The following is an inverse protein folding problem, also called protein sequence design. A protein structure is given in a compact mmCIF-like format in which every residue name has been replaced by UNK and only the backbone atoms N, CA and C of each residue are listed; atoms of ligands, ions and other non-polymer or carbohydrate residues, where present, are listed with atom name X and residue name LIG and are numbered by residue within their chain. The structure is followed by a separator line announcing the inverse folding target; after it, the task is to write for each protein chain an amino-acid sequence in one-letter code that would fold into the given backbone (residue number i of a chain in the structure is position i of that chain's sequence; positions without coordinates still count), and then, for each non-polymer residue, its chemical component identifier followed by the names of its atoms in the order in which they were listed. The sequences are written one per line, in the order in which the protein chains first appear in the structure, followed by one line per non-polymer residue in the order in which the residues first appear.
data_IF_528347366965
#
_entry.id   IF_528347366965
#
_cell.length_a   1.000
_cell.length_b   1.000
_cell.length_c   1.000
_cell.angle_alpha   90.00
_cell.angle_beta   90.00
_cell.angle_gamma   90.00
#
_symmetry.space_group_name_H-M   'P 1'
#
loop_
_entity.id
_entity.type
_entity.pdbx_description
1 polymer ?
#
# COMPACT_ATOMS: atom_id res chain seq x y z
N UNK A 1 -12.55 -15.40 -7.65
CA UNK A 1 -11.99 -13.44 -6.99
C UNK A 1 -13.17 -13.19 -6.51
N UNK A 2 -14.83 -12.86 -7.06
CA UNK A 2 -15.98 -12.74 -6.32
C UNK A 2 -16.39 -13.48 -5.07
N UNK A 3 -16.20 -14.89 -5.52
CA UNK A 3 -16.65 -15.78 -4.51
C UNK A 3 -15.99 -16.08 -3.27
N UNK A 4 -14.67 -15.50 -3.57
CA UNK A 4 -13.07 -15.85 -2.98
C UNK A 4 -13.33 -14.44 -1.87
N UNK A 5 -13.86 -13.24 -2.48
CA UNK A 5 -14.06 -11.95 -1.59
C UNK A 5 -15.09 -11.93 -0.60
N UNK A 6 -16.05 -12.54 -0.81
CA UNK A 6 -17.21 -13.40 -0.35
C UNK A 6 -17.42 -14.28 0.64
N UNK A 7 -16.50 -15.50 0.47
CA UNK A 7 -15.90 -16.41 1.54
C UNK A 7 -15.09 -15.66 3.03
N UNK A 8 -14.21 -14.52 2.50
CA UNK A 8 -13.29 -13.98 3.17
C UNK A 8 -14.47 -13.27 4.29
N UNK A 9 -15.11 -11.99 4.05
CA UNK A 9 -15.85 -11.27 4.00
C UNK A 9 -17.36 -11.99 5.17
N UNK A 10 -17.24 -13.37 4.68
CA UNK A 10 -18.95 -14.05 5.50
C UNK A 10 -18.39 -15.14 6.18
N UNK A 11 -17.13 -15.29 6.07
CA UNK A 11 -16.75 -17.32 7.06
C UNK A 11 -16.48 -17.14 8.34
N UNK A 12 -17.61 -16.25 8.96
CA UNK A 12 -18.26 -17.03 10.53
C UNK A 12 -17.91 -15.86 10.94
N UNK A 13 -18.51 -15.36 11.85
CA UNK A 13 -18.75 -13.94 13.42
C UNK A 13 -18.20 -12.95 12.49
N UNK A 14 -18.70 -11.86 13.22
CA UNK A 14 -17.73 -10.48 13.41
C UNK A 14 -16.91 -10.01 14.02
N UNK A 15 -16.39 -10.83 14.79
CA UNK A 15 -15.42 -10.93 15.47
C UNK A 15 -14.71 -11.81 16.12
N UNK A 16 -13.66 -11.84 15.91
CA UNK A 16 -12.93 -10.83 15.78
C UNK A 16 -12.91 -10.60 13.86
N UNK A 17 -13.16 -9.67 13.58
CA UNK A 17 -12.63 -9.31 11.98
C UNK A 17 -12.18 -9.77 11.19
N UNK A 18 -12.05 -10.22 9.58
CA UNK A 18 -11.36 -10.73 9.40
C UNK A 18 -10.07 -10.06 8.48
N UNK A 19 -8.93 -10.46 9.15
CA UNK A 19 -7.35 -9.36 8.51
C UNK A 19 -6.81 -10.30 7.53
N UNK A 20 -7.43 -9.78 6.33
CA UNK A 20 -7.07 -10.79 4.51
C UNK A 20 -5.88 -10.07 4.03
N UNK A 21 -4.52 -10.95 3.90
CA UNK A 21 -3.04 -10.32 3.23
C UNK A 21 -3.45 -10.95 1.55
N UNK A 22 -3.20 -9.92 0.83
CA UNK A 22 -2.99 -10.58 -0.62
C UNK A 22 -2.14 -10.44 -1.27
N UNK A 23 -0.94 -11.38 -1.32
CA UNK A 23 -0.05 -11.35 -2.32
C UNK A 23 -0.11 -12.16 -3.57
N UNK A 24 1.34 -12.29 -4.45
CA UNK A 24 1.22 -12.96 -5.55
C UNK A 24 2.21 -11.95 -6.80
N UNK A 25 2.01 -12.25 -7.75
CA UNK A 25 3.28 -11.39 -8.52
C UNK A 25 2.93 -10.01 -8.88
N UNK A 26 3.82 -9.44 -9.43
CA UNK A 26 3.36 -8.05 -9.76
C UNK A 26 2.41 -8.65 -11.47
N UNK A 27 1.42 -7.37 -11.54
CA UNK A 27 0.38 -7.20 -12.13
C UNK A 27 -0.67 -8.26 -12.11
N UNK A 28 -0.69 -9.46 -11.40
CA UNK A 28 -1.94 -10.50 -11.14
C UNK A 28 -3.13 -10.04 -10.86
N UNK A 29 -3.13 -9.09 -10.68
CA UNK A 29 -4.37 -8.45 -10.07
C UNK A 29 -4.67 -7.91 -8.62
N UNK A 30 -3.23 -8.13 -7.36
CA UNK A 30 -4.06 -7.96 -5.87
C UNK A 30 -4.73 -6.53 -5.89
N UNK A 31 -4.07 -5.47 -5.99
CA UNK A 31 -5.20 -4.39 -6.04
C UNK A 31 -6.16 -4.68 -6.04
N UNK A 32 -6.90 -4.99 -7.54
CA UNK A 32 -8.25 -4.81 -8.12
C UNK A 32 -9.11 -6.30 -6.76
N UNK A 33 -8.04 -7.01 -6.58
CA UNK A 33 -8.88 -8.28 -5.31
C UNK A 33 -9.12 -7.45 -4.36
N UNK A 34 -8.03 -6.48 -3.55
CA UNK A 34 -8.13 -5.95 -2.42
C UNK A 34 -9.26 -4.77 -2.27
N UNK A 35 -9.54 -3.96 -3.68
CA UNK A 35 -10.37 -3.17 -3.48
C UNK A 35 -12.01 -3.83 -3.54
N UNK A 36 -11.62 -4.59 -4.48
CA UNK A 36 -13.55 -5.96 -4.55
C UNK A 36 -13.55 -6.27 -2.59
N UNK A 37 -12.70 -6.65 -2.42
CA UNK A 37 -12.64 -7.24 -0.90
C UNK A 37 -12.95 -5.96 -0.07
N UNK A 38 -12.34 -4.71 0.05
CA UNK A 38 -12.78 -3.49 0.62
C UNK A 38 -13.90 -3.36 0.56
N UNK A 39 -14.37 -2.95 -0.47
CA UNK A 39 -15.91 -3.31 -1.24
C UNK A 39 -16.99 -3.83 -0.70
N UNK A 40 -16.67 -5.26 -0.38
CA UNK A 40 -17.83 -6.29 0.07
C UNK A 40 -17.74 -6.22 1.49
N UNK A 41 -16.37 -5.99 2.08
CA UNK A 41 -16.81 -5.59 4.17
C UNK A 41 -16.97 -4.37 4.41
N UNK A 42 -16.98 -2.73 3.35
CA UNK A 42 -17.47 -2.21 3.55
C UNK A 42 -19.17 -2.28 3.57
N UNK A 43 -20.11 -3.38 2.90
CA UNK A 43 -21.25 -3.47 3.18
C UNK A 43 -21.67 -4.33 4.37
N UNK A 44 -21.05 -4.83 5.18
CA UNK A 44 -20.89 -5.29 6.56
C UNK A 44 -20.59 -4.92 7.43
N UNK A 45 -19.84 -3.93 7.23
CA UNK A 45 -18.91 -3.24 8.32
C UNK A 45 -18.46 -1.29 8.24
N UNK A 46 -18.69 -0.71 9.23
CA UNK A 46 -19.13 0.42 8.92
C UNK A 46 -17.88 0.88 8.63
N UNK A 47 -16.08 0.70 9.05
CA UNK A 47 -15.23 0.90 8.88
C UNK A 47 -14.89 -0.23 8.08
N UNK A 48 -13.73 0.00 7.09
CA UNK A 48 -12.40 -0.84 7.34
C UNK A 48 -10.87 -0.51 7.15
N UNK A 49 -10.12 -0.99 7.56
CA UNK A 49 -8.66 -0.55 7.25
C UNK A 49 -8.13 -1.25 6.33
N UNK A 50 -7.38 -0.14 5.74
CA UNK A 50 -6.35 -0.93 4.28
C UNK A 50 -4.91 -0.19 4.45
N UNK A 51 -4.45 -1.48 4.91
CA UNK A 51 -2.80 -1.33 4.74
C UNK A 51 -1.85 -1.69 3.65
N UNK A 52 -1.79 -0.31 3.15
CA UNK A 52 -0.38 -0.66 1.65
C UNK A 52 0.13 -0.79 1.98
N UNK A 53 1.08 -1.55 1.75
CA UNK A 53 2.39 -2.05 1.51
C UNK A 53 3.38 -2.03 0.19
N UNK A 54 2.28 -1.39 -0.78
CA UNK A 54 3.21 -1.82 -2.18
C UNK A 54 3.54 0.19 -2.43
N UNK A 55 4.72 -0.06 -2.12
CA UNK A 55 5.12 1.63 -2.42
C UNK A 55 5.42 2.17 -3.62
N UNK A 56 5.00 1.23 -4.50
CA UNK A 56 5.27 1.71 -5.85
C UNK A 56 4.41 1.60 -6.75
N UNK A 57 2.96 0.88 -6.14
CA UNK A 57 1.72 1.33 -6.48
C UNK A 57 0.76 1.25 -5.87
N UNK A 58 0.90 2.44 -4.73
CA UNK A 58 -0.20 2.55 -3.68
C UNK A 58 -1.18 2.87 -4.13
N UNK A 59 -2.41 2.51 -3.32
CA UNK A 59 -4.14 2.71 -3.79
C UNK A 59 -4.17 3.81 -3.54
N UNK A 60 -4.16 4.97 -2.13
CA UNK A 60 -4.37 6.20 -1.21
C UNK A 60 -3.82 7.13 -1.16
N UNK A 61 -2.63 6.95 -1.24
CA UNK A 61 -1.58 7.75 -0.97
C UNK A 61 -0.34 8.07 -2.02
N UNK A 62 -0.13 9.08 -2.68
CA UNK A 62 1.39 9.11 -3.46
C UNK A 62 2.16 7.62 -3.78
N UNK A 63 2.84 7.72 -4.47
CA UNK A 63 3.89 6.28 -4.48
C UNK A 63 4.92 7.15 -3.79
N UNK A 64 5.68 5.72 -2.72
CA UNK A 64 6.56 6.12 -1.93
C UNK A 64 6.15 6.02 -0.78
N UNK A 65 5.16 5.80 -0.35
CA UNK A 65 4.50 5.27 1.03
C UNK A 65 3.91 3.99 1.11
N UNK A 66 4.14 4.10 2.57
CA UNK A 66 3.30 2.96 3.22
C UNK A 66 2.01 3.33 4.08
N UNK A 67 1.26 2.69 3.69
CA UNK A 67 -0.31 3.93 4.51
C UNK A 67 -0.83 2.79 5.18
N UNK A 68 -1.84 3.32 6.46
CA UNK A 68 -3.09 2.59 6.95
C UNK A 68 -4.05 3.36 6.77
N UNK A 69 -5.20 3.05 6.27
CA UNK A 69 -6.48 4.30 5.57
C UNK A 69 -7.57 3.39 5.98
N UNK A 70 -8.25 3.85 7.16
CA UNK A 70 -9.58 3.89 7.12
C UNK A 70 -10.41 4.44 6.51
N UNK A 71 -11.21 3.39 5.64
CA UNK A 71 -12.00 3.48 5.03
C UNK A 71 -13.59 3.76 5.40
N UNK A 72 -14.79 3.96 4.90
CA UNK A 72 -16.05 4.22 5.73
C UNK A 72 -16.96 4.95 4.68
N UNK A 73 -16.55 4.48 3.40
CA UNK A 73 -17.36 4.04 2.48
C UNK A 73 -17.09 3.60 1.37
N UNK A 74 -17.65 3.36 0.58
CA UNK A 74 -17.46 2.28 -0.81
C UNK A 74 -16.70 3.44 -1.67
N UNK A 75 -15.80 2.93 -2.56
CA UNK A 75 -15.00 3.34 -3.35
C UNK A 75 -15.37 2.62 -4.72
N UNK A 76 -16.70 3.25 -5.60
CA UNK A 76 -17.38 2.25 -6.46
C UNK A 76 -15.88 2.88 -7.68
N UNK A 77 -15.36 3.96 -7.78
CA UNK A 77 -14.60 4.49 -8.47
C UNK A 77 -13.27 4.05 -8.92
N UNK A 78 -13.42 3.01 -9.61
CA UNK A 78 -12.23 2.01 -10.46
C UNK A 78 -10.94 3.20 -10.78
N UNK A 79 -11.33 4.22 -11.32
CA UNK A 79 -10.00 5.21 -11.19
C UNK A 79 -9.28 6.27 -10.48
N UNK A 80 -9.74 6.25 -8.85
CA UNK A 80 -9.68 7.64 -8.14
C UNK A 80 -7.87 7.56 -7.68
N UNK A 81 -6.97 8.28 -8.39
CA UNK A 81 -5.71 8.13 -8.24
C UNK A 81 -5.37 9.06 -7.15
N UNK A 82 -5.85 9.16 -6.29
CA UNK A 82 -6.15 9.53 -4.46
C UNK A 82 -7.00 10.51 -4.57
N UNK A 83 -8.07 10.67 -3.29
CA UNK A 83 -9.04 11.32 -2.54
C UNK A 83 -10.25 10.38 -2.62
N UNK A 84 -9.96 10.46 -0.58
CA UNK A 84 -10.79 11.38 0.03
C UNK A 84 -10.03 12.64 0.41
N UNK A 85 -10.94 14.00 0.71
CA UNK A 85 -9.67 14.56 1.73
C UNK A 85 -9.43 14.16 2.36
N UNK A 86 -8.14 14.90 2.88
CA UNK A 86 -7.46 13.96 4.13
C UNK A 86 -8.52 14.64 5.14
N UNK A 87 -9.68 14.01 5.45
CA UNK A 87 -10.26 14.00 6.70
C UNK A 87 -9.49 12.79 7.84
N UNK A 88 -8.08 13.70 8.02
CA UNK A 88 -7.15 13.21 8.96
C UNK A 88 -6.71 11.76 8.01
N UNK A 89 -5.50 11.98 7.30
CA UNK A 89 -4.40 11.15 6.74
C UNK A 89 -4.21 10.53 8.39
N UNK A 90 -4.35 9.57 9.15
CA UNK A 90 -3.60 9.63 10.31
C UNK A 90 -2.63 8.69 9.84
N UNK A 91 -1.26 9.43 9.30
CA UNK A 91 -0.27 8.73 9.65
C UNK A 91 0.01 8.73 11.61
N UNK A 92 -1.19 7.87 12.59
CA UNK A 92 -0.94 7.89 13.86
C UNK A 92 -2.00 6.65 14.12
N UNK A 93 -1.36 5.66 15.02
CA UNK A 93 -2.03 5.44 16.36
C UNK A 93 -0.92 5.11 17.33
N UNK A 94 -1.58 5.22 18.38
CA UNK A 94 -0.29 5.07 20.01
C UNK A 94 -1.01 3.07 21.11
N UNK A 95 0.12 2.77 21.08
CA UNK A 95 0.60 2.14 21.83
C UNK A 95 -0.22 0.07 22.17
N UNK A 96 0.89 -0.51 22.65
CA UNK A 96 1.12 -2.28 23.32
C UNK A 96 1.56 -3.58 22.48
N UNK A 97 2.44 -3.59 23.13
CA UNK A 97 3.28 -5.17 22.69
C UNK A 97 2.65 -5.95 22.02
N UNK A 98 1.34 -6.66 22.74
CA UNK A 98 0.07 -7.96 22.36
C UNK A 98 -0.71 -7.06 20.89
N UNK A 99 -0.82 -8.54 19.98
CA UNK A 99 -1.96 -8.33 18.82
C UNK A 99 -3.07 -7.71 19.51
N UNK A 100 -3.48 -6.69 19.04
CA UNK A 100 -4.47 -5.54 19.71
C UNK A 100 -5.57 -6.40 18.75
N UNK A 101 -6.66 -6.93 19.53
CA UNK A 101 -7.48 -7.50 18.66
C UNK A 101 -8.44 -6.61 18.13
N UNK A 102 -7.88 -6.51 16.46
CA UNK A 102 -8.57 -5.10 16.01
C UNK A 102 -10.36 -5.39 15.84
N UNK A 103 -10.53 -4.03 16.34
CA UNK A 103 -12.22 -4.38 16.16
C UNK A 103 -12.65 -4.19 14.98
N UNK A 104 -11.73 -3.34 13.39
CA UNK A 104 -12.05 -3.62 12.75
C UNK A 104 -11.03 -4.36 11.53
N UNK A 105 -12.14 -4.85 10.32
CA UNK A 105 -11.69 -5.62 9.60
C UNK A 105 -10.21 -5.09 8.75
N UNK A 106 -9.07 -5.95 8.25
CA UNK A 106 -8.17 -5.43 7.64
C UNK A 106 -7.91 -6.08 6.28
N UNK A 107 -7.53 -5.40 4.97
CA UNK A 107 -7.04 -5.53 4.34
C UNK A 107 -5.82 -5.15 4.37
N UNK A 108 -4.95 -6.39 3.67
CA UNK A 108 -3.35 -5.73 3.79
C UNK A 108 -2.98 -6.00 1.85
N UNK A 109 -2.49 -4.87 0.96
CA UNK A 109 -1.97 -5.18 0.21
C UNK A 109 -0.75 -5.28 -0.11
N UNK A 110 0.07 -5.99 -0.55
CA UNK A 110 1.97 -6.81 -0.48
C UNK A 110 1.88 -5.81 -2.17
N UNK A 111 3.57 -5.82 -2.40
CA UNK A 111 4.58 -5.85 -3.36
C UNK A 111 4.19 -6.92 -4.20
N UNK A 112 4.80 -6.65 -5.42
CA UNK A 112 4.76 -8.04 -6.62
C UNK A 112 6.10 -8.61 -6.39
N UNK A 113 6.74 -8.28 -5.47
CA UNK A 113 8.41 -8.68 -5.40
C UNK A 113 8.31 -10.43 -4.23
N UNK A 114 8.13 -11.74 -5.15
CA UNK A 114 7.61 -12.74 -5.21
C UNK A 114 9.13 -13.58 -5.17
N UNK A 115 10.46 -12.73 -5.25
CA UNK A 115 11.75 -13.56 -4.85
C UNK A 115 12.98 -12.37 -4.30
N UNK A 116 14.00 -13.40 -3.93
CA UNK A 116 15.04 -12.69 -3.19
C UNK A 116 14.83 -11.61 -1.94
N UNK A 117 14.94 -10.43 -1.87
CA UNK A 117 14.77 -10.13 -0.86
C UNK A 117 13.19 -9.57 -0.53
N UNK A 118 12.81 -9.43 -1.80
CA UNK A 118 11.11 -9.16 -1.96
C UNK A 118 10.77 -10.10 -0.96
N UNK A 119 10.61 -11.38 -1.04
CA UNK A 119 9.84 -12.13 -1.17
C UNK A 119 10.10 -12.38 0.88
N UNK A 120 11.56 -12.50 0.86
CA UNK A 120 11.78 -12.41 2.90
C UNK A 120 11.28 -11.60 3.58
N UNK A 121 10.69 -10.06 2.85
CA UNK A 121 9.88 -8.85 3.58
C UNK A 121 8.49 -9.33 3.47
N UNK A 122 7.51 -10.12 2.55
CA UNK A 122 6.61 -10.59 2.26
C UNK A 122 6.29 -12.25 3.54
N UNK A 123 7.42 -12.69 3.97
CA UNK A 123 7.75 -13.99 4.93
C UNK A 123 7.85 -12.96 6.18
N UNK A 124 8.50 -12.07 6.39
CA UNK A 124 8.50 -11.37 7.70
C UNK A 124 6.91 -10.41 8.01
N UNK A 125 6.18 -10.09 6.88
CA UNK A 125 5.37 -9.50 6.61
C UNK A 125 3.61 -10.35 7.19
N UNK A 126 4.14 -11.33 6.89
CA UNK A 126 2.61 -12.35 7.07
C UNK A 126 3.27 -12.98 8.25
N UNK A 127 4.32 -12.98 8.83
CA UNK A 127 4.43 -13.58 10.14
C UNK A 127 3.97 -12.72 10.95
N UNK A 128 4.37 -10.99 10.96
CA UNK A 128 3.64 -10.42 11.89
C UNK A 128 2.80 -9.95 11.91
N UNK A 129 2.16 -9.94 10.65
CA UNK A 129 0.70 -9.75 10.61
C UNK A 129 -0.45 -10.76 11.31
N UNK A 130 0.04 -11.60 11.23
CA UNK A 130 -0.56 -13.36 11.63
C UNK A 130 -1.82 -13.18 10.39
N UNK A 131 -1.88 -13.08 9.44
CA UNK A 131 -3.48 -12.37 8.78
C UNK A 131 -4.36 -14.34 8.98
N UNK A 132 -5.87 -14.21 9.21
CA UNK A 132 -6.65 -14.94 9.51
C UNK A 132 -6.57 -15.20 7.89
N UNK A 133 -6.43 -14.79 6.79
CA UNK A 133 -6.77 -15.16 5.67
C UNK A 133 -5.63 -14.65 4.55
N UNK A 134 -4.85 -15.81 3.33
CA UNK A 134 -4.13 -15.41 3.32
C UNK A 134 -4.25 -15.60 1.50
N UNK A 135 -4.86 -14.59 0.82
CA UNK A 135 -4.60 -14.69 -1.16
C UNK A 135 -3.57 -15.11 -1.60
N UNK A 136 -3.63 -15.81 -2.28
CA UNK A 136 -2.18 -16.15 -2.97
C UNK A 136 -2.99 -15.97 -4.49
N UNK A 137 -2.53 -14.79 -5.12
CA UNK A 137 -3.29 -14.58 -7.04
C UNK A 137 -1.52 -15.62 -7.71
N UNK A 138 -2.04 -16.48 -8.43
CA UNK A 138 -1.74 -17.27 -9.21
C UNK A 138 -1.58 -17.19 -10.48
N UNK A 139 -0.77 -16.63 -11.14
CA UNK A 139 -0.31 -16.71 -12.81
C UNK A 139 -0.09 -18.26 -13.33
N UNK A 140 -0.10 -17.99 -14.69
CA UNK A 140 0.27 -19.33 -15.42
C UNK A 140 1.63 -19.44 -15.55
N UNK A 141 2.40 -18.17 -15.61
CA UNK A 141 3.90 -18.30 -15.60
C UNK A 141 4.44 -18.88 -14.06
N UNK A 142 4.36 -20.10 -13.94
CA UNK A 142 4.40 -20.64 -12.67
C UNK A 142 5.98 -20.58 -11.64
N UNK A 143 7.03 -20.56 -12.36
CA UNK A 143 8.33 -19.86 -11.51
C UNK A 143 8.01 -18.60 -11.74
N UNK A 144 6.54 -17.92 -11.70
CA UNK A 144 6.98 -16.64 -11.11
C UNK A 144 5.28 -16.52 -9.59
N UNK A 145 4.95 -17.41 -9.25
CA UNK A 145 4.40 -17.77 -8.35
C UNK A 145 4.72 -18.05 -7.02
N UNK A 146 4.58 -17.67 -5.73
CA UNK A 146 4.86 -18.06 -4.60
C UNK A 146 4.83 -19.38 -4.11
N UNK A 147 5.79 -19.89 -3.40
CA UNK A 147 5.29 -21.18 -2.81
C UNK A 147 4.44 -21.72 -3.19
N UNK A 148 3.94 -23.18 -3.00
CA UNK A 148 2.31 -23.66 -2.27
C UNK A 148 2.62 -23.76 -0.90
N UNK A 149 0.99 -23.90 -0.51
CA UNK A 149 0.99 -23.61 1.05
C UNK A 149 1.22 -22.24 1.98
N UNK A 150 1.22 -23.00 3.49
CA UNK A 150 1.98 -21.86 4.08
C UNK A 150 3.43 -21.90 4.29
N UNK A 151 3.86 -21.12 3.11
CA UNK A 151 5.30 -21.25 3.03
C UNK A 151 6.16 -20.31 4.26
N UNK A 152 5.18 -19.61 4.96
CA UNK A 152 5.97 -18.27 5.80
C UNK A 152 5.53 -19.28 7.23
N UNK A 153 5.01 -20.67 7.05
CA UNK A 153 4.58 -21.09 9.00
C UNK A 153 6.09 -22.13 8.72
N UNK A 154 6.20 -22.59 9.67
CA UNK A 154 7.36 -23.39 10.37
C UNK A 154 6.39 -24.48 10.54
N UNK A 155 7.17 -25.34 10.27
CA UNK A 155 6.58 -27.06 10.46
C UNK A 155 5.44 -26.87 11.83
N UNK A 156 6.10 -27.18 12.81
CA UNK A 156 5.47 -27.15 14.39
C UNK A 156 4.27 -25.89 14.25
N UNK A 157 4.19 -24.80 13.84
CA UNK A 157 2.90 -24.22 13.73
C UNK A 157 1.65 -24.57 13.86
N UNK A 158 0.37 -24.87 14.46
CA UNK A 158 -1.04 -25.58 14.73
C UNK A 158 -1.55 -24.25 13.99
N UNK A 159 -1.50 -23.31 14.06
CA UNK A 159 -2.21 -21.86 13.93
C UNK A 159 -2.83 -22.30 11.78
N UNK A 160 -4.05 -22.37 12.25
CA UNK A 160 -4.47 -22.98 10.41
C UNK A 160 -5.03 -21.39 10.28
N UNK A 161 -4.22 -20.96 9.64
CA UNK A 161 -4.17 -19.60 8.36
C UNK A 161 -5.21 -20.19 6.99
N UNK A 162 -6.47 -19.77 6.86
CA UNK A 162 -7.51 -19.91 5.37
C UNK A 162 -6.52 -19.16 4.09
N UNK A 163 -6.19 -20.41 3.64
CA UNK A 163 -5.01 -20.05 2.56
C UNK A 163 -6.04 -20.03 1.03
N UNK A 164 -6.23 -19.21 0.84
CA UNK A 164 -6.91 -18.89 -0.69
C UNK A 164 -6.19 -18.75 -1.77
N UNK A 165 -6.20 -19.80 -2.82
CA UNK A 165 -5.42 -19.86 -4.29
C UNK A 165 -6.79 -19.35 -5.11
N UNK A 166 -6.07 -18.17 -5.67
CA UNK A 166 -6.97 -17.62 -6.93
C UNK A 166 -6.21 -17.61 -8.26
N UNK A 167 -6.72 -18.10 -9.36
CA UNK A 167 -5.83 -17.26 -10.61
C UNK A 167 -6.30 -15.66 -10.92
N UNK A 168 -5.25 -15.32 -11.68
CA UNK A 168 -5.49 -14.53 -11.79
C UNK A 168 -6.65 -13.91 -13.05
N UNK A 169 -7.02 -13.02 -13.04
CA UNK A 169 -8.70 -13.04 -13.29
C UNK A 169 -8.75 -12.55 -15.00
N UNK A 170 -7.69 -11.84 -15.37
CA UNK A 170 -7.16 -11.54 -16.98
C UNK A 170 -6.81 -12.79 -17.76
N UNK A 171 -7.23 -13.59 -18.19
CA UNK A 171 -7.15 -14.62 -19.24
C UNK A 171 -7.01 -14.57 -20.60
N UNK A 172 -6.36 -15.32 -21.68
CA UNK A 172 -6.58 -15.08 -22.40
C UNK A 172 -7.34 -16.44 -23.36
N UNK A 173 -7.98 -16.11 -24.65
CA UNK A 173 -8.76 -17.55 -24.94
C UNK A 173 -8.58 -18.80 -24.89
N UNK A 174 -7.10 -19.21 -24.53
CA UNK A 174 -6.48 -20.16 -23.86
C UNK A 174 -6.00 -20.39 -21.71
N UNK A 175 -7.08 -19.81 -21.69
CA UNK A 175 -7.08 -19.17 -20.29
C UNK A 175 -5.40 -19.25 -19.20
N UNK A 176 -4.65 -18.44 -20.52
CA UNK A 176 -3.53 -18.01 -19.30
C UNK A 176 -3.40 -17.04 -19.31
N UNK A 177 -2.95 -16.54 -18.07
CA UNK A 177 -2.94 -15.22 -17.16
C UNK A 177 -2.27 -14.48 -18.57
N UNK A 178 -3.30 -13.26 -18.53
CA UNK A 178 -3.02 -12.12 -19.48
C UNK A 178 -2.58 -11.21 -18.24
N UNK A 179 -0.94 -10.85 -17.84
CA UNK A 179 -0.43 -9.53 -17.19
C UNK A 179 -0.88 -8.54 -17.80
N UNK A 180 -1.69 -7.58 -16.68
CA UNK A 180 -2.02 -6.08 -17.52
C UNK A 180 -0.67 -5.37 -17.62
N UNK A 181 -0.62 -4.64 -19.10
CA UNK A 181 0.64 -3.99 -19.40
C UNK A 181 0.31 -3.04 -18.75
N UNK A 182 1.15 -2.25 -17.75
CA UNK A 182 0.64 -1.00 -16.99
C UNK A 182 2.05 -0.36 -17.02
N UNK A 183 2.27 0.65 -17.47
CA UNK A 183 3.53 1.80 -17.29
C UNK A 183 3.01 2.47 -15.52
N UNK A 184 4.15 1.56 -14.97
CA UNK A 184 4.45 2.15 -13.64
C UNK A 184 4.92 3.69 -13.41
N UNK A 185 5.60 4.18 -14.45
CA UNK A 185 6.29 5.55 -14.77
C UNK A 185 4.84 6.14 -14.93
N UNK A 186 3.66 6.59 -15.76
CA UNK A 186 2.78 6.92 -16.01
C UNK A 186 1.85 6.92 -15.06
N UNK A 187 1.54 5.67 -14.59
CA UNK A 187 0.18 5.37 -13.39
C UNK A 187 1.07 6.38 -11.73
N UNK A 188 2.43 6.64 -11.92
CA UNK A 188 2.72 7.41 -10.85
C UNK A 188 2.69 8.39 -11.27
N UNK A 189 2.69 8.82 -11.79
CA UNK A 189 3.08 10.72 -12.43
C UNK A 189 1.81 11.19 -12.43
N UNK A 190 0.38 9.66 -12.92
CA UNK A 190 -1.26 10.34 -12.92
C UNK A 190 -1.40 10.21 -11.25
N UNK A 191 -0.88 9.85 -10.21
CA UNK A 191 -1.27 9.67 -9.30
C UNK A 191 -0.41 10.65 -8.26
N UNK A 192 0.81 11.61 -8.60
CA UNK A 192 1.47 12.80 -8.15
C UNK A 192 0.64 13.62 -8.48
N UNK A 193 0.01 13.59 -9.78
CA UNK A 193 -1.07 14.80 -10.63
C UNK A 193 -2.16 14.72 -9.38
N UNK A 194 -3.08 13.83 -9.57
CA UNK A 194 -4.32 13.65 -8.75
C UNK A 194 -4.40 13.81 -7.08
N UNK A 195 -3.07 14.02 -6.35
CA UNK A 195 -2.88 14.49 -5.32
C UNK A 195 -2.57 15.93 -5.37
N UNK A 196 -1.88 16.40 -6.16
CA UNK A 196 -1.45 18.09 -6.35
C UNK A 196 -2.67 18.94 -6.87
N UNK A 197 -3.77 17.82 -7.70
CA UNK A 197 -5.24 18.69 -8.32
C UNK A 197 -6.21 19.16 -7.30
N UNK A 198 -5.46 18.79 -5.71
CA UNK A 198 -6.87 18.57 -4.71
C UNK A 198 -6.57 20.26 -4.30
N UNK A 199 -5.54 20.83 -4.80
CA UNK A 199 -5.29 22.34 -4.22
C UNK A 199 -5.76 23.37 -5.26
N UNK A 200 -6.93 22.37 -6.01
CA UNK A 200 -7.46 23.68 -6.87
C UNK A 200 -9.02 23.05 -6.89
N UNK A 201 -9.98 24.55 -6.55
CA UNK A 201 -11.31 23.41 -6.68
C UNK A 201 -11.70 22.62 -8.18
N UNK A 202 -12.34 22.12 -7.99
CA UNK A 202 -13.13 20.33 -8.92
C UNK A 202 -13.47 21.25 -10.47
N UNK A 203 -14.16 22.33 -10.25
CA UNK A 203 -14.71 23.17 -11.66
C UNK A 203 -13.28 23.44 -12.52
N UNK A 204 -11.87 23.75 -11.94
CA UNK A 204 -11.15 24.02 -12.94
C UNK A 204 -10.64 22.56 -13.77
N UNK A 205 -10.49 23.07 -14.95
CA UNK A 205 -10.14 22.11 -15.86
C UNK A 205 -8.66 21.83 -16.29
N UNK A 206 -7.98 21.31 -15.00
CA UNK A 206 -6.96 20.48 -14.97
C UNK A 206 -6.53 19.30 -15.48
N UNK A 207 -6.70 18.84 -16.85
CA UNK A 207 -6.59 17.59 -18.10
C UNK A 207 -4.75 17.11 -18.01
N UNK A 208 -3.58 17.54 -17.47
CA UNK A 208 -2.46 17.51 -17.92
C UNK A 208 -1.66 17.76 -16.87
N UNK A 209 -0.40 17.07 -16.56
CA UNK A 209 0.66 17.95 -16.04
C UNK A 209 0.89 19.31 -16.43
N UNK A 210 1.06 19.58 -17.38
CA UNK A 210 1.42 21.00 -17.63
C UNK A 210 1.02 21.85 -16.92
N UNK A 211 -0.39 22.03 -17.62
CA UNK A 211 -1.78 22.76 -16.89
C UNK A 211 -1.65 22.66 -15.45
N UNK A 212 -1.55 21.69 -14.78
CA UNK A 212 -0.86 21.65 -13.12
C UNK A 212 -0.50 22.12 -12.78
N UNK A 213 1.35 21.98 -13.18
CA UNK A 213 2.77 22.79 -13.30
C UNK A 213 2.57 24.67 -12.83
N UNK A 214 1.35 25.04 -13.97
CA UNK A 214 1.42 26.38 -14.25
C UNK A 214 0.12 26.55 -13.26
N UNK A 215 -0.64 26.04 -13.15
CA UNK A 215 -2.14 26.37 -11.51
C UNK A 215 -0.73 26.64 -10.25
N UNK A 216 -0.02 25.26 -10.11
CA UNK A 216 0.34 25.52 -9.00
C UNK A 216 1.97 26.54 -8.53
N UNK A 217 2.36 27.02 -9.77
CA UNK A 217 2.95 27.81 -10.42
C UNK A 217 2.35 29.48 -9.64
N UNK A 218 1.15 29.48 -10.12
CA UNK A 218 0.26 30.80 -9.99
C UNK A 218 -0.49 30.77 -8.63
N UNK A 219 -0.15 29.51 -7.63
CA UNK A 219 -0.31 29.65 -6.35
C UNK A 219 0.57 30.17 -5.65
N UNK A 220 0.27 31.50 -4.57
CA UNK A 220 1.25 32.24 -3.55
C UNK A 220 1.18 30.97 -2.72
N UNK A 221 2.98 30.79 -2.43
CA UNK A 221 3.82 29.83 -2.13
C UNK A 221 3.47 30.09 -0.41
N UNK A 222 3.46 28.61 0.59
CA UNK A 222 3.31 29.00 1.88
C UNK A 222 5.11 28.98 2.30
N UNK A 223 5.02 30.19 2.77
CA UNK A 223 6.28 30.52 3.44
C UNK A 223 6.48 30.50 4.61
N UNK A 224 7.63 29.04 4.82
CA UNK A 224 7.63 28.91 6.21
C UNK A 224 9.27 29.28 6.65
N UNK A 225 9.95 29.56 7.66
CA UNK A 225 11.31 30.26 8.51
C UNK A 225 11.95 28.29 8.30
N UNK A 226 13.37 28.39 7.14
CA UNK A 226 14.20 27.83 7.59
C UNK A 226 14.18 27.26 8.75
N UNK A 227 14.34 27.81 9.89
CA UNK A 227 14.31 27.34 11.06
C UNK A 227 13.54 26.64 11.91
N UNK A 228 12.44 26.91 11.26
CA UNK A 228 10.99 26.04 11.88
C UNK A 228 11.02 24.29 11.09
N UNK A 229 11.83 24.27 9.69
CA UNK A 229 11.98 22.66 9.63
C UNK A 229 13.59 21.99 9.93
N UNK A 230 13.41 21.04 10.22
CA UNK A 230 14.46 19.94 10.42
C UNK A 230 14.65 19.00 8.97
N UNK A 231 15.62 19.29 7.97
CA UNK A 231 15.75 18.38 7.47
C UNK A 231 16.65 17.15 7.67
N UNK A 232 15.94 16.22 7.31
CA UNK A 232 16.94 14.75 7.79
C UNK A 232 16.92 13.41 6.14
N UNK A 233 17.88 13.38 5.91
CA UNK A 233 18.62 12.11 4.64
C UNK A 233 18.33 10.83 5.22
N UNK A 234 17.73 10.16 4.52
CA UNK A 234 17.34 9.01 5.68
C UNK A 234 18.21 8.08 4.85
N UNK A 235 19.16 7.88 3.49
CA UNK A 235 19.88 7.32 2.84
C UNK A 235 21.31 7.77 1.76
N UNK A 236 21.41 9.19 2.54
CA UNK A 236 22.40 9.69 2.13
C UNK A 236 23.34 10.42 2.74
N UNK A 237 25.01 10.00 2.75
CA UNK A 237 26.00 11.30 2.61
C UNK A 237 25.93 11.96 1.34
N UNK A 238 25.26 13.13 0.78
CA UNK A 238 25.30 14.27 0.15
C UNK A 238 25.85 16.04 0.31
N UNK A 239 26.81 15.82 -0.80
CA UNK A 239 26.64 17.35 -0.98
C UNK A 239 26.35 18.32 -1.12
N UNK A 240 25.93 19.52 -0.71
CA UNK A 240 25.32 20.84 -0.74
C UNK A 240 24.84 21.24 -1.62
N UNK A 241 25.12 20.74 -2.94
CA UNK A 241 24.87 22.16 -4.11
C UNK A 241 23.26 21.26 -4.36
N UNK A 242 23.21 20.17 -4.15
CA UNK A 242 21.70 19.33 -4.72
C UNK A 242 20.58 19.32 -4.22
N UNK A 243 20.73 20.10 -2.85
CA UNK A 243 19.33 20.67 -1.71
C UNK A 243 18.44 21.63 -2.45
N UNK A 244 19.25 22.66 -3.48
CA UNK A 244 18.30 23.87 -3.77
C UNK A 244 17.35 23.13 -4.63
N UNK A 245 17.43 22.54 -5.10
CA UNK A 245 16.56 22.09 -6.61
C UNK A 245 15.25 21.21 -5.48
N UNK A 246 15.58 20.32 -4.84
CA UNK A 246 14.73 19.31 -4.26
C UNK A 246 13.73 19.88 -3.05
N UNK A 247 14.05 21.19 -2.81
CA UNK A 247 13.43 21.62 -1.62
C UNK A 247 11.90 22.89 -1.85
N UNK A 248 11.85 22.66 -3.67
CA UNK A 248 10.76 23.28 -4.20
C UNK A 248 9.53 22.30 -4.60
N UNK A 249 10.24 21.18 -4.36
CA UNK A 249 8.79 20.24 -4.82
C UNK A 249 8.40 19.08 -3.51
N UNK A 250 8.83 19.14 -2.44
CA UNK A 250 8.70 18.41 -1.50
C UNK A 250 7.57 18.96 -0.15
N UNK A 251 6.13 17.58 -0.48
CA UNK A 251 5.32 17.69 0.26
C UNK A 251 5.85 17.35 1.64
N UNK A 252 6.26 18.25 2.83
CA UNK A 252 6.36 18.28 3.70
C UNK A 252 5.73 17.24 4.47
N UNK A 253 5.73 16.23 5.65
CA UNK A 253 5.60 15.38 5.89
C UNK A 253 6.32 15.91 7.25
N UNK A 254 4.59 15.70 8.26
CA UNK A 254 5.38 15.67 9.70
C UNK A 254 5.18 14.58 10.29
N UNK A 255 6.67 14.82 11.27
CA UNK A 255 6.55 13.69 12.28
C UNK A 255 5.71 13.57 13.31
N UNK A 256 5.17 12.34 13.77
CA UNK A 256 4.12 12.23 14.27
C UNK A 256 4.60 11.06 15.53
N UNK A 257 4.59 11.59 16.69
CA UNK A 257 5.04 10.87 17.90
C UNK A 257 5.41 9.15 18.22
N UNK A 258 6.04 8.94 18.76
CA UNK A 258 7.15 7.12 18.26
C UNK A 258 6.34 6.09 19.32
N UNK A 259 5.44 6.56 20.45
CA UNK A 259 5.29 5.79 21.35
C UNK A 259 3.91 4.79 21.20
N UNK A 260 3.98 3.72 19.66
CA UNK A 260 2.70 3.00 19.44
C UNK A 260 2.67 1.87 18.94
N UNK A 261 2.16 0.54 19.53
CA UNK A 261 1.75 -1.03 19.17
C UNK A 261 1.58 -0.83 17.41
N UNK A 262 0.27 0.22 16.68
CA UNK A 262 0.71 0.30 15.40
C UNK A 262 1.24 0.33 14.74
N UNK A 263 1.94 1.39 15.11
CA UNK A 263 3.24 2.47 14.05
C UNK A 263 3.83 0.91 14.02
N UNK A 264 3.95 -0.09 14.84
CA UNK A 264 5.28 -0.85 14.38
C UNK A 264 5.18 -1.99 13.15
N UNK A 265 3.60 -2.08 12.89
CA UNK A 265 3.19 -2.35 11.30
C UNK A 265 3.92 -1.82 10.39
N UNK A 266 3.22 -0.87 10.26
CA UNK A 266 4.32 0.39 9.24
C UNK A 266 5.72 0.70 9.33
N UNK A 267 6.23 0.87 10.11
CA UNK A 267 7.27 0.99 10.90
C UNK A 267 8.28 -0.36 10.70
N UNK A 268 7.96 -1.24 10.94
CA UNK A 268 8.97 -2.61 10.55
C UNK A 268 8.51 -3.11 9.34
N UNK A 269 7.29 -2.91 8.48
CA UNK A 269 7.12 -3.24 7.14
C UNK A 269 8.42 -2.14 6.54
N UNK A 270 8.52 -0.67 6.95
CA UNK A 270 9.82 0.37 6.55
C UNK A 270 10.97 0.16 7.22
N UNK A 271 10.99 -0.12 8.26
CA UNK A 271 12.15 -1.02 8.78
C UNK A 271 12.96 -2.44 8.03
N UNK A 272 11.90 -3.41 7.49
CA UNK A 272 12.56 -4.56 7.21
C UNK A 272 13.11 -4.32 5.43
N UNK A 273 12.45 -2.89 4.73
CA UNK A 273 12.70 -2.59 3.53
C UNK A 273 13.77 -1.66 3.78
N UNK A 274 13.58 -0.69 4.71
CA UNK A 274 15.02 -0.38 4.98
C UNK A 274 16.36 -0.74 4.95
N UNK A 275 16.53 -1.69 6.52
CA UNK A 275 17.76 -2.41 6.16
C UNK A 275 17.78 -3.52 5.34
N UNK A 276 17.29 -3.86 4.61
CA UNK A 276 17.38 -4.84 3.71
C UNK A 276 17.53 -4.19 2.24
N UNK A 277 16.90 -3.09 1.72
CA UNK A 277 17.48 -1.94 0.73
C UNK A 277 17.90 -0.96 0.94
N UNK A 278 18.60 -0.40 1.77
CA UNK A 278 18.72 0.89 2.17
C UNK A 278 20.67 0.41 2.06
N UNK A 279 21.30 -0.51 2.53
CA UNK A 279 22.39 -0.85 2.16
C UNK A 279 22.59 -1.84 0.69
N UNK A 280 22.34 -0.96 0.16
CA UNK A 280 22.87 -1.37 -1.45
C UNK A 280 24.47 -1.70 -1.46
N UNK A 281 25.21 -2.35 -2.20
CA UNK A 281 26.20 -2.63 -2.58
C UNK A 281 26.66 -0.94 -3.20
N UNK A 282 27.99 -0.35 -2.88
CA UNK A 282 27.95 0.93 -3.34
C UNK A 282 28.54 0.68 -4.94
N UNK A 283 27.71 1.33 -5.91
CA UNK A 283 27.93 1.35 -7.30
C UNK A 283 29.31 1.36 -7.27
N UNK A 284 29.82 1.09 -8.22
CA UNK A 284 30.98 1.04 -9.09
C UNK A 284 31.30 2.29 -9.75
#
# INVERSE_FOLDING_TARGET
MVRSCETIAYDSVTSPPPVALVCGAKNCGKTAFSRHLLNILLQRYQKVAYLDTDVGQTEFTPPGFLSLTVIDQLTPDLTIPCLKTPEREYCMLKGSKKPVKTELPLVVNTPGWVKGIGHDILVDVLKYIAPTHVVKINISAEGKNLPSGAFWLDEDHKESVNLIEVSSARQDSFKRSVLVQKDAGLLRDLRIMAYFRQCFPSNLNITTIKELAHALTSHPPYEIPISSIKIKHLHCQLVLKILKIYLHALALEREIPEDDARLLLVSRAYDNQRLRFGTGPGRP
#
